data_IF_060781259671
#
_entry.id   IF_060781259671
#
_cell.length_a   1.000
_cell.length_b   1.000
_cell.length_c   1.000
_cell.angle_alpha   90.00
_cell.angle_beta   90.00
_cell.angle_gamma   90.00
#
_symmetry.space_group_name_H-M   'P 1'
#
loop_
_entity.id
_entity.type
_entity.pdbx_description
1 polymer ?
#
# COMPACT_ATOMS: atom_id res chain seq x y z
N UNK A 1 35.94 -44.11 19.90
CA UNK A 1 35.09 -43.24 18.91
C UNK A 1 34.02 -43.49 18.87
N UNK A 2 32.86 -42.15 18.79
CA UNK A 2 31.23 -41.83 18.98
C UNK A 2 31.40 -42.26 17.16
N UNK A 3 30.47 -43.48 16.98
CA UNK A 3 29.91 -42.85 15.63
C UNK A 3 28.57 -41.79 15.39
N UNK A 4 29.20 -40.41 15.14
CA UNK A 4 28.15 -39.80 14.90
C UNK A 4 26.99 -40.34 13.54
N UNK A 5 26.11 -40.83 14.28
CA UNK A 5 24.82 -41.17 13.01
C UNK A 5 24.78 -39.57 12.31
N UNK A 6 25.01 -40.02 11.12
CA UNK A 6 24.83 -39.13 10.06
C UNK A 6 23.22 -39.13 10.00
N UNK A 7 22.45 -38.11 10.57
CA UNK A 7 21.05 -38.13 10.29
C UNK A 7 20.87 -37.09 8.67
N UNK A 8 20.58 -37.96 8.15
CA UNK A 8 20.17 -37.95 6.71
C UNK A 8 19.03 -36.65 6.72
N UNK A 9 18.58 -35.81 6.61
CA UNK A 9 17.90 -34.67 6.70
C UNK A 9 17.07 -34.89 5.19
N UNK A 10 16.19 -35.43 5.25
CA UNK A 10 15.05 -35.68 3.82
C UNK A 10 14.71 -33.96 4.30
N UNK A 11 14.83 -32.75 3.50
CA UNK A 11 13.95 -32.07 3.08
C UNK A 11 12.66 -32.25 2.03
N UNK A 12 11.80 -31.88 2.68
CA UNK A 12 10.69 -31.80 1.49
C UNK A 12 10.64 -31.44 -0.10
N UNK A 13 10.33 -32.07 -0.60
CA UNK A 13 10.31 -31.29 -1.66
C UNK A 13 9.08 -30.23 -2.25
N UNK A 14 8.56 -30.15 -1.27
CA UNK A 14 7.49 -28.60 -0.91
C UNK A 14 8.13 -27.92 0.16
N UNK A 15 8.44 -26.84 -0.40
CA UNK A 15 8.90 -25.31 0.50
C UNK A 15 7.53 -24.56 0.25
N UNK A 16 7.28 -24.81 1.79
CA UNK A 16 5.67 -24.30 2.15
C UNK A 16 6.20 -22.47 2.10
N UNK A 17 5.60 -21.83 0.92
CA UNK A 17 5.44 -20.29 1.29
C UNK A 17 4.83 -19.91 2.54
N UNK A 18 5.42 -19.25 3.32
CA UNK A 18 4.47 -19.57 5.05
C UNK A 18 4.25 -17.97 5.01
N UNK A 19 4.21 -17.19 4.04
CA UNK A 19 3.92 -15.43 4.17
C UNK A 19 2.90 -15.79 3.16
N UNK A 20 1.89 -15.13 3.04
CA UNK A 20 0.82 -14.33 2.07
C UNK A 20 0.45 -13.30 3.17
N UNK A 21 0.49 -12.31 2.81
CA UNK A 21 0.10 -10.81 3.00
C UNK A 21 -0.68 -10.30 1.67
N UNK A 22 -1.93 -9.79 2.16
CA UNK A 22 -2.63 -8.42 1.80
C UNK A 22 -1.99 -7.38 1.38
N UNK A 23 -1.64 -7.18 0.15
CA UNK A 23 -0.66 -5.74 -0.06
C UNK A 23 -1.93 -5.43 -0.79
N UNK A 24 -2.42 -4.19 0.22
CA UNK A 24 -3.98 -3.64 -0.53
C UNK A 24 -3.74 -2.41 -0.51
N UNK A 25 -2.97 -1.49 0.11
CA UNK A 25 -2.88 0.38 0.22
C UNK A 25 -2.16 0.55 -1.29
N UNK A 26 -1.53 -0.84 -1.82
CA UNK A 26 -1.21 -0.36 -3.53
C UNK A 26 -2.53 -0.33 -4.26
N UNK A 27 -3.60 -0.40 -3.87
CA UNK A 27 -4.80 -0.16 -4.83
C UNK A 27 -5.13 1.50 -4.69
N UNK A 28 -4.42 2.31 -4.27
CA UNK A 28 -4.53 3.76 -4.14
C UNK A 28 -3.67 4.23 -4.97
N UNK A 29 -2.57 3.20 -5.55
CA UNK A 29 -1.88 4.13 -6.34
C UNK A 29 -2.43 4.40 -7.93
N UNK A 30 -1.92 5.37 -8.70
CA UNK A 30 -2.50 5.81 -9.90
C UNK A 30 -1.60 4.98 -10.73
N UNK A 31 -1.64 4.47 -11.87
CA UNK A 31 -1.22 3.89 -12.73
C UNK A 31 -0.39 5.12 -13.91
N UNK A 32 -1.08 5.95 -13.86
CA UNK A 32 -0.69 6.55 -15.35
C UNK A 32 0.58 7.73 -15.20
N UNK A 33 1.28 7.46 -13.71
CA UNK A 33 2.78 7.88 -13.66
C UNK A 33 3.84 6.81 -13.82
N UNK A 34 3.44 5.64 -14.05
CA UNK A 34 4.72 4.52 -14.31
C UNK A 34 5.18 4.93 -15.28
N UNK A 35 5.00 5.39 -16.00
CA UNK A 35 5.78 5.25 -17.66
C UNK A 35 6.89 6.71 -17.50
N UNK A 36 6.66 7.73 -16.81
CA UNK A 36 7.30 8.96 -16.77
C UNK A 36 8.53 8.91 -15.46
N UNK A 37 7.93 7.78 -14.50
CA UNK A 37 8.83 7.09 -13.73
C UNK A 37 10.10 6.22 -14.30
N UNK A 38 9.85 6.48 -14.98
CA UNK A 38 11.11 4.95 -15.99
C UNK A 38 12.25 5.50 -16.26
N UNK A 39 12.11 7.32 -16.47
CA UNK A 39 13.27 7.94 -17.14
C UNK A 39 13.91 9.27 -16.30
N UNK A 40 13.28 9.53 -15.20
CA UNK A 40 13.63 10.61 -14.16
C UNK A 40 13.72 10.36 -12.84
N UNK A 41 14.63 11.08 -11.92
CA UNK A 41 14.55 11.06 -10.59
C UNK A 41 13.14 11.65 -9.75
N UNK A 42 12.97 12.61 -10.87
CA UNK A 42 11.34 13.32 -9.95
C UNK A 42 10.52 13.28 -11.19
N UNK A 43 9.36 12.88 -11.02
CA UNK A 43 8.10 13.38 -11.49
C UNK A 43 6.77 14.17 -11.31
N UNK A 44 7.08 15.47 -12.26
CA UNK A 44 5.57 16.57 -12.04
C UNK A 44 4.62 15.85 -12.20
N UNK A 45 3.90 15.72 -11.32
CA UNK A 45 2.04 15.28 -11.32
C UNK A 45 1.20 17.41 -11.48
N UNK A 46 0.58 17.15 -12.62
CA UNK A 46 0.46 18.67 -12.98
C UNK A 46 -1.03 18.73 -12.27
N UNK A 47 -1.78 19.49 -11.95
CA UNK A 47 -3.24 19.75 -11.33
C UNK A 47 -3.83 21.19 -12.74
N UNK A 48 -5.06 21.41 -12.64
CA UNK A 48 -5.63 22.30 -13.35
C UNK A 48 -6.32 22.66 -12.36
N UNK A 49 -5.99 24.48 -12.02
CA UNK A 49 -6.71 24.82 -11.40
C UNK A 49 -8.22 24.85 -11.81
N UNK A 50 -9.29 24.97 -11.19
CA UNK A 50 -10.94 25.28 -11.50
C UNK A 50 -10.94 26.15 -11.88
N UNK A 51 -11.83 26.57 -12.97
CA UNK A 51 -11.95 28.24 -13.30
C UNK A 51 -13.23 28.45 -12.68
N UNK A 52 -13.55 30.10 -12.66
CA UNK A 52 -14.26 30.45 -11.81
C UNK A 52 -15.51 30.40 -12.98
N UNK A 53 -16.71 30.76 -12.81
CA UNK A 53 -17.67 31.19 -13.64
C UNK A 53 -18.23 32.49 -13.01
N UNK A 54 -18.21 32.88 -13.59
CA UNK A 54 -18.86 34.72 -13.63
C UNK A 54 -20.21 34.38 -14.34
N UNK A 55 -21.25 35.20 -13.61
CA UNK A 55 -22.64 35.81 -14.46
C UNK A 55 -22.37 35.90 -15.53
N UNK A 56 -23.60 35.98 -16.28
CA UNK A 56 -23.50 36.65 -17.55
C UNK A 56 -25.29 37.18 -17.97
N UNK A 57 -24.82 38.73 -17.51
CA UNK A 57 -26.03 39.05 -17.63
C UNK A 57 -26.25 39.75 -19.03
N UNK A 58 -25.28 39.33 -20.05
CA UNK A 58 -26.10 40.00 -21.48
C UNK A 58 -24.78 41.12 -21.55
N UNK A 59 -24.48 41.16 -22.82
CA UNK A 59 -23.43 42.60 -23.14
C UNK A 59 -22.05 41.74 -23.75
N UNK A 60 -21.27 43.50 -23.52
CA UNK A 60 -19.70 42.46 -24.42
C UNK A 60 -19.07 41.76 -22.80
N UNK A 61 -18.68 40.72 -23.12
CA UNK A 61 -17.75 39.86 -22.09
C UNK A 61 -16.49 41.10 -21.50
N UNK A 62 -16.80 41.16 -20.30
CA UNK A 62 -15.07 42.05 -19.94
C UNK A 62 -13.32 41.71 -19.36
N UNK A 63 -13.26 41.84 -20.83
CA UNK A 63 -11.91 40.78 -21.03
C UNK A 63 -10.86 41.34 -19.80
N UNK A 64 -11.07 42.44 -18.92
CA UNK A 64 -10.39 42.56 -17.86
C UNK A 64 -10.35 41.80 -16.45
N UNK A 65 -11.66 40.97 -16.67
CA UNK A 65 -11.57 40.22 -15.71
C UNK A 65 -11.47 38.70 -16.23
N UNK A 66 -10.85 38.63 -17.01
CA UNK A 66 -10.39 37.35 -18.04
C UNK A 66 -9.13 36.35 -16.43
N UNK A 67 -9.67 35.24 -16.05
CA UNK A 67 -9.15 34.75 -14.84
C UNK A 67 -7.89 33.94 -15.85
N UNK A 68 -6.54 33.66 -15.25
CA UNK A 68 -5.26 33.12 -15.89
C UNK A 68 -5.68 31.59 -15.44
N UNK A 69 -5.73 30.42 -16.07
CA UNK A 69 -5.64 28.99 -16.01
C UNK A 69 -4.86 28.61 -15.75
N UNK A 70 -4.47 28.78 -14.53
CA UNK A 70 -3.44 28.02 -13.83
C UNK A 70 -3.46 26.54 -13.71
N UNK A 71 -2.00 25.83 -13.40
CA UNK A 71 -1.75 24.57 -12.95
C UNK A 71 -0.74 24.34 -11.85
N UNK A 72 -0.80 23.67 -10.99
CA UNK A 72 -0.40 23.64 -9.69
C UNK A 72 0.68 22.20 -9.93
N UNK A 73 1.51 22.14 -9.66
CA UNK A 73 2.71 21.03 -9.83
C UNK A 73 2.81 20.41 -8.80
N UNK A 74 2.97 19.20 -8.40
CA UNK A 74 3.25 18.72 -7.51
C UNK A 74 4.30 17.41 -8.10
N UNK A 75 5.90 17.39 -7.11
CA UNK A 75 6.74 16.60 -7.64
C UNK A 75 7.09 15.37 -6.45
N UNK A 76 6.83 14.57 -7.25
CA UNK A 76 6.97 12.79 -6.67
C UNK A 76 8.36 12.39 -7.04
N UNK A 77 9.67 12.15 -5.71
CA UNK A 77 10.99 12.06 -5.78
C UNK A 77 10.39 10.31 -5.76
N UNK A 78 11.71 9.90 -6.83
CA UNK A 78 11.95 8.63 -7.10
C UNK A 78 13.24 8.16 -6.28
N UNK A 79 13.02 8.31 -5.05
CA UNK A 79 14.01 7.86 -3.55
C UNK A 79 14.09 6.92 -2.87
N UNK A 80 13.24 5.82 -3.09
CA UNK A 80 12.80 4.76 -2.25
C UNK A 80 13.84 3.66 -3.46
N UNK A 81 15.16 2.86 -2.57
CA UNK A 81 15.55 1.83 -2.87
C UNK A 81 15.92 0.74 -1.94
N UNK A 82 14.93 -0.33 -2.23
CA UNK A 82 15.49 -1.60 -1.65
C UNK A 82 16.23 -2.78 -2.49
N UNK A 83 17.24 -3.27 -1.77
CA UNK A 83 18.03 -4.35 -2.42
C UNK A 83 18.03 -5.37 -1.44
N UNK A 84 18.28 -6.88 -2.20
CA UNK A 84 18.84 -8.11 -1.47
C UNK A 84 20.21 -8.31 -2.11
N UNK A 85 20.60 -9.30 -1.10
CA UNK A 85 21.92 -9.68 -1.62
C UNK A 85 21.94 -10.69 -0.66
N UNK A 86 22.15 -12.30 -0.98
CA UNK A 86 22.26 -13.63 -0.47
C UNK A 86 23.20 -14.29 -1.09
N UNK A 87 23.58 -15.11 -0.77
CA UNK A 87 24.68 -16.20 -1.24
C UNK A 87 23.51 -17.71 -0.96
N UNK A 88 23.95 -18.53 -2.12
CA UNK A 88 24.10 -19.95 -2.03
C UNK A 88 25.28 -20.95 -1.89
N UNK A 89 25.67 -21.66 -0.98
CA UNK A 89 26.50 -22.72 -1.02
C UNK A 89 26.37 -23.87 -2.04
N UNK A 90 27.88 -23.95 -2.93
CA UNK A 90 27.32 -25.17 -3.85
C UNK A 90 27.70 -26.07 -3.15
N UNK A 91 28.05 -26.80 -2.09
CA UNK A 91 28.18 -27.76 -1.32
C UNK A 91 27.13 -28.30 -0.71
N UNK A 92 26.05 -27.16 -0.28
CA UNK A 92 24.54 -27.11 -0.05
C UNK A 92 23.74 -27.83 -1.00
N UNK A 93 23.64 -26.92 -1.84
CA UNK A 93 23.50 -27.44 -2.95
C UNK A 93 23.54 -28.39 -4.02
N UNK A 94 24.98 -29.13 -3.59
CA UNK A 94 25.44 -30.31 -4.37
C UNK A 94 25.28 -31.25 -3.28
N UNK A 95 24.86 -30.99 -2.21
CA UNK A 95 23.81 -32.45 -1.57
C UNK A 95 22.63 -32.60 -1.36
N UNK A 96 22.14 -31.35 -2.33
CA UNK A 96 20.72 -31.12 -2.21
C UNK A 96 20.55 -31.99 -4.07
N UNK A 97 21.42 -31.56 -5.07
CA UNK A 97 21.72 -32.34 -6.00
C UNK A 97 21.89 -33.88 -6.53
N UNK A 98 22.30 -34.82 -5.47
CA UNK A 98 22.65 -36.07 -5.06
C UNK A 98 20.87 -36.46 -4.67
N UNK A 99 20.45 -35.64 -4.34
CA UNK A 99 18.56 -36.31 -4.23
C UNK A 99 17.76 -36.18 -5.81
N UNK A 100 18.36 -35.99 -6.83
CA UNK A 100 17.70 -35.67 -8.04
C UNK A 100 17.20 -34.43 -8.77
N UNK A 101 18.23 -33.52 -9.60
CA UNK A 101 18.06 -33.04 -10.98
C UNK A 101 18.14 -31.79 -10.81
N UNK A 102 18.64 -31.15 -12.00
CA UNK A 102 19.21 -29.49 -11.90
C UNK A 102 17.44 -28.66 -12.36
N UNK A 103 16.50 -29.24 -11.80
CA UNK A 103 15.01 -28.85 -11.66
C UNK A 103 14.74 -28.50 -10.46
N UNK A 104 15.50 -28.48 -9.50
CA UNK A 104 15.36 -28.44 -8.12
C UNK A 104 16.21 -26.97 -8.03
N UNK A 105 17.22 -27.10 -8.02
CA UNK A 105 18.09 -26.01 -7.89
C UNK A 105 17.20 -24.88 -8.80
N UNK A 106 16.73 -24.94 -9.91
CA UNK A 106 15.90 -23.79 -10.72
C UNK A 106 14.80 -23.24 -9.73
N UNK A 107 14.21 -24.61 -9.19
CA UNK A 107 13.21 -24.35 -8.09
C UNK A 107 13.23 -23.42 -7.19
N UNK A 108 14.36 -23.97 -6.45
CA UNK A 108 14.28 -23.31 -5.43
C UNK A 108 14.77 -21.22 -5.14
N UNK A 109 15.92 -21.34 -7.14
CA UNK A 109 16.32 -19.95 -7.05
C UNK A 109 14.84 -19.40 -7.44
N UNK A 110 13.70 -19.81 -7.75
CA UNK A 110 12.56 -19.37 -8.69
C UNK A 110 11.79 -18.59 -7.05
N UNK A 111 12.03 -19.45 -6.19
CA UNK A 111 11.50 -19.29 -4.74
C UNK A 111 11.84 -18.05 -3.99
N UNK A 112 13.06 -18.16 -3.89
CA UNK A 112 14.05 -16.98 -3.77
C UNK A 112 13.94 -15.80 -4.49
N UNK A 113 13.44 -15.83 -5.42
CA UNK A 113 13.58 -14.63 -6.29
C UNK A 113 12.00 -14.24 -6.12
N UNK A 114 10.69 -14.75 -5.89
CA UNK A 114 9.41 -14.97 -6.00
C UNK A 114 9.53 -14.07 -4.42
N UNK A 115 10.03 -14.54 -3.47
CA UNK A 115 9.92 -13.75 -1.83
C UNK A 115 10.70 -12.50 -1.93
N UNK A 116 11.77 -12.49 -2.19
CA UNK A 116 12.81 -11.26 -3.26
C UNK A 116 11.31 -10.41 -3.51
N UNK A 117 10.66 -10.55 -4.41
CA UNK A 117 10.10 -10.01 -5.35
C UNK A 117 8.61 -8.57 -3.78
N UNK A 118 8.24 -9.96 -3.79
CA UNK A 118 7.00 -9.67 -2.64
C UNK A 118 7.59 -8.92 -1.55
N UNK A 119 8.87 -8.82 -1.02
CA UNK A 119 9.47 -8.15 0.03
C UNK A 119 9.63 -6.51 -0.64
N UNK A 120 9.33 -6.63 -2.19
CA UNK A 120 9.86 -4.92 -2.81
C UNK A 120 8.71 -4.93 -2.66
N UNK A 121 7.51 -5.42 -3.29
CA UNK A 121 5.53 -5.20 -2.92
C UNK A 121 5.12 -4.66 -1.84
N UNK A 122 5.83 -5.21 -0.75
CA UNK A 122 5.92 -5.27 0.66
C UNK A 122 6.24 -3.82 0.75
N UNK A 123 7.93 -3.65 0.30
CA UNK A 123 7.86 -1.95 0.47
C UNK A 123 7.27 -1.04 0.21
N UNK A 124 6.87 -0.76 -1.25
CA UNK A 124 5.91 -0.21 -2.00
C UNK A 124 4.56 -0.14 -1.07
N UNK A 125 3.91 -1.22 -0.62
CA UNK A 125 2.71 -0.72 -0.01
C UNK A 125 2.67 -0.03 1.50
N UNK A 126 3.93 -0.58 1.92
CA UNK A 126 4.35 -0.10 3.49
C UNK A 126 3.92 1.62 3.22
N UNK A 127 5.28 1.93 1.91
CA UNK A 127 5.28 3.54 1.63
C UNK A 127 4.00 4.18 1.69
N UNK A 128 2.82 3.35 0.83
CA UNK A 128 1.66 3.87 0.20
C UNK A 128 0.68 4.31 1.83
N UNK A 129 0.95 3.51 2.63
CA UNK A 129 0.18 3.21 3.83
C UNK A 129 1.34 4.60 5.10
N UNK A 130 2.52 4.67 5.11
CA UNK A 130 3.13 6.10 5.54
C UNK A 130 2.55 6.90 4.60
N UNK A 131 2.11 7.44 3.40
CA UNK A 131 1.65 8.56 2.95
C UNK A 131 0.60 9.30 3.81
N UNK A 132 -0.56 8.32 4.62
CA UNK A 132 -1.13 9.31 5.86
C UNK A 132 -0.66 10.49 6.02
N UNK A 133 0.65 10.66 6.22
CA UNK A 133 1.31 11.81 6.95
C UNK A 133 0.95 13.50 5.85
N UNK A 134 0.64 12.78 5.11
CA UNK A 134 0.02 14.05 4.07
C UNK A 134 -1.63 13.60 3.38
N UNK A 135 -2.02 12.69 4.19
CA UNK A 135 -3.60 12.76 4.42
C UNK A 135 -4.55 13.83 4.99
N UNK A 136 -5.47 14.91 4.74
CA UNK A 136 -6.89 14.37 6.06
C UNK A 136 -6.91 14.08 6.36
N UNK A 137 -6.39 14.87 8.07
CA UNK A 137 -6.61 14.27 9.57
C UNK A 137 -7.88 14.10 9.68
N UNK A 138 -8.61 13.08 9.92
CA UNK A 138 -10.18 13.55 10.55
C UNK A 138 -9.66 13.98 12.38
N UNK A 139 -10.83 14.79 13.03
CA UNK A 139 -11.14 15.18 14.01
C UNK A 139 -9.65 16.14 14.46
N UNK A 140 -8.66 16.55 13.24
CA UNK A 140 -7.89 17.00 13.64
C UNK A 140 -6.45 16.49 14.66
N UNK A 141 -6.49 15.13 13.82
CA UNK A 141 -5.51 14.09 14.41
C UNK A 141 -6.21 13.58 15.99
N UNK A 142 -7.17 13.95 16.26
CA UNK A 142 -7.44 13.20 17.58
C UNK A 142 -7.90 11.72 17.57
N UNK A 143 -7.28 11.11 18.89
CA UNK A 143 -7.57 9.66 19.10
C UNK A 143 -9.08 9.26 18.93
N UNK A 144 -9.71 8.69 18.41
CA UNK A 144 -11.06 8.23 17.93
C UNK A 144 -11.49 6.36 18.82
N UNK A 145 -11.26 6.50 19.76
CA UNK A 145 -11.90 4.96 19.99
C UNK A 145 -13.34 4.17 18.97
N UNK A 146 -12.42 3.39 18.42
CA UNK A 146 -13.31 2.41 17.43
C UNK A 146 -14.32 1.79 18.74
N UNK A 147 -15.49 2.32 18.42
CA UNK A 147 -16.81 1.67 18.75
C UNK A 147 -17.92 1.28 18.03
N UNK A 148 -19.09 0.93 18.59
CA UNK A 148 -20.45 0.99 17.31
C UNK A 148 -20.66 2.11 16.75
N UNK A 149 -20.90 3.17 17.67
CA UNK A 149 -21.46 4.19 17.38
C UNK A 149 -20.38 4.59 16.20
N UNK A 150 -18.80 4.76 17.03
CA UNK A 150 -17.66 6.01 16.49
C UNK A 150 -17.29 5.49 14.91
N UNK A 151 -17.20 3.81 14.50
CA UNK A 151 -16.89 3.77 13.24
C UNK A 151 -17.35 4.12 12.47
N UNK A 152 -18.98 4.29 12.56
CA UNK A 152 -19.94 4.73 11.63
C UNK A 152 -20.01 6.10 11.41
N UNK A 153 -19.10 7.11 11.86
CA UNK A 153 -18.74 8.24 12.16
C UNK A 153 -17.61 8.64 11.15
N UNK A 154 -16.61 7.88 11.79
CA UNK A 154 -15.12 7.79 11.13
C UNK A 154 -15.64 7.71 9.43
N UNK A 155 -16.30 6.38 8.83
CA UNK A 155 -16.87 6.31 8.05
C UNK A 155 -17.35 7.67 6.90
N UNK A 156 -18.50 7.89 7.68
CA UNK A 156 -19.43 9.27 7.26
C UNK A 156 -18.36 10.45 7.30
N UNK A 157 -17.50 10.67 8.51
CA UNK A 157 -16.65 11.98 8.72
C UNK A 157 -15.79 11.68 7.22
N UNK A 158 -14.79 10.57 6.82
CA UNK A 158 -14.19 10.56 5.42
C UNK A 158 -14.94 10.95 4.61
N UNK A 159 -15.96 10.50 4.59
CA UNK A 159 -16.95 10.26 3.25
C UNK A 159 -17.50 11.64 2.89
N UNK A 160 -17.63 12.99 4.00
CA UNK A 160 -17.56 14.06 4.05
C UNK A 160 -16.65 15.04 3.54
N UNK A 161 -15.35 14.53 4.32
CA UNK A 161 -14.02 15.23 4.21
C UNK A 161 -13.72 14.99 2.37
N UNK A 162 -13.88 13.65 1.67
CA UNK A 162 -13.83 13.86 0.02
C UNK A 162 -14.45 14.62 -0.72
N UNK A 163 -15.84 14.15 -0.45
CA UNK A 163 -17.02 15.16 -0.89
C UNK A 163 -17.14 16.20 -1.04
N UNK A 164 -16.38 16.89 0.26
CA UNK A 164 -15.95 18.32 -0.14
C UNK A 164 -14.80 19.06 -0.60
N UNK A 165 -13.68 17.87 -0.29
CA UNK A 165 -12.55 17.75 -1.35
C UNK A 165 -11.71 19.07 -1.01
N UNK A 166 -11.20 19.96 -1.67
CA UNK A 166 -10.64 20.80 -1.52
C UNK A 166 -11.25 22.58 -1.02
N UNK A 167 -12.62 22.33 -1.01
CA UNK A 167 -13.80 23.54 -0.81
C UNK A 167 -13.51 24.66 -2.06
N UNK A 168 -13.02 24.28 -3.32
CA UNK A 168 -12.89 24.83 -4.74
C UNK A 168 -13.48 24.50 -5.46
N UNK A 169 -14.52 23.47 -5.56
CA UNK A 169 -14.96 22.66 -6.47
C UNK A 169 -14.48 21.24 -6.82
N UNK A 170 -13.20 20.92 -5.97
CA UNK A 170 -12.75 19.34 -6.55
C UNK A 170 -13.26 18.63 -5.79
N UNK A 171 -13.74 17.68 -5.70
CA UNK A 171 -14.12 16.46 -5.16
C UNK A 171 -13.21 15.29 -5.19
N UNK A 172 -12.69 14.41 -4.43
CA UNK A 172 -11.81 13.42 -4.28
C UNK A 172 -13.12 12.09 -4.73
N UNK A 173 -14.48 12.38 -4.29
CA UNK A 173 -15.59 11.41 -4.37
C UNK A 173 -15.69 11.03 -5.35
N UNK A 174 -15.94 9.75 -5.76
CA UNK A 174 -16.58 9.36 -7.10
C UNK A 174 -17.65 7.73 -6.24
N UNK A 175 -18.52 7.73 -7.26
CA UNK A 175 -19.01 6.20 -6.57
C UNK A 175 -18.80 5.02 -7.08
N UNK A 176 -18.52 4.08 -6.33
CA UNK A 176 -17.98 3.13 -6.93
C UNK A 176 -16.80 2.61 -7.48
N UNK A 177 -15.84 3.97 -6.72
CA UNK A 177 -14.27 4.31 -7.21
C UNK A 177 -13.67 3.71 -5.55
N UNK A 178 -14.38 4.00 -4.47
CA UNK A 178 -14.08 4.28 -3.47
C UNK A 178 -13.42 3.63 -2.25
N UNK A 179 -11.91 3.16 -2.15
CA UNK A 179 -11.81 2.10 -1.16
C UNK A 179 -11.54 2.97 0.28
N UNK A 180 -11.54 1.67 1.37
CA UNK A 180 -11.14 1.91 2.59
C UNK A 180 -10.12 1.01 2.94
N UNK A 181 -8.88 1.27 2.90
CA UNK A 181 -7.67 0.40 3.79
C UNK A 181 -7.50 0.67 5.23
N UNK A 182 -8.21 -0.42 5.72
CA UNK A 182 -8.16 -1.13 6.96
C UNK A 182 -7.11 -2.14 7.92
N UNK A 183 -7.22 -2.23 8.96
CA UNK A 183 -6.32 -2.97 9.15
C UNK A 183 -7.26 -4.39 9.98
N UNK A 184 -6.51 -5.72 10.28
CA UNK A 184 -7.33 -7.02 10.61
C UNK A 184 -8.25 -6.71 11.70
N UNK A 185 -7.58 -5.68 12.79
CA UNK A 185 -8.18 -5.32 14.07
C UNK A 185 -9.26 -5.19 13.64
N UNK A 186 -9.72 -4.05 12.77
CA UNK A 186 -10.45 -3.03 12.32
C UNK A 186 -11.50 -3.88 11.74
N UNK A 187 -10.92 -4.83 10.78
CA UNK A 187 -11.96 -5.50 9.99
C UNK A 187 -12.71 -6.69 11.06
N UNK A 188 -12.03 -7.08 11.64
CA UNK A 188 -12.74 -8.30 13.10
C UNK A 188 -13.69 -7.65 13.86
N UNK A 189 -13.41 -6.42 14.05
CA UNK A 189 -14.47 -5.74 14.86
C UNK A 189 -15.68 -5.36 13.75
N UNK A 190 -15.46 -5.31 12.56
CA UNK A 190 -16.74 -4.71 11.78
C UNK A 190 -17.47 -6.18 11.15
N UNK A 191 -16.69 -6.80 11.16
CA UNK A 191 -17.27 -8.24 11.21
C UNK A 191 -18.10 -8.99 12.28
N UNK A 192 -17.55 -8.90 13.28
CA UNK A 192 -18.28 -8.94 14.37
C UNK A 192 -19.91 -7.97 14.67
N UNK A 193 -20.01 -7.09 14.06
CA UNK A 193 -21.12 -6.47 14.27
C UNK A 193 -21.89 -5.84 13.07
N UNK A 194 -21.38 -6.97 12.02
CA UNK A 194 -22.24 -7.63 11.02
C UNK A 194 -22.64 -6.04 9.67
N UNK A 195 -21.97 -5.47 10.08
CA UNK A 195 -21.94 -3.88 9.52
C UNK A 195 -21.22 -3.84 7.94
N UNK A 196 -20.42 -4.74 7.77
CA UNK A 196 -19.96 -5.22 6.48
C UNK A 196 -21.29 -5.71 5.53
N UNK A 197 -21.45 -5.05 4.30
CA UNK A 197 -22.13 -5.59 3.13
C UNK A 197 -21.63 -6.36 2.13
N UNK A 198 -21.47 -7.33 1.87
CA UNK A 198 -20.90 -8.25 0.71
C UNK A 198 -21.12 -7.82 -0.88
N UNK A 199 -20.63 -7.75 -1.43
CA UNK A 199 -21.20 -7.75 -3.17
C UNK A 199 -20.33 -8.66 -4.33
N UNK A 200 -20.68 -9.46 -4.56
CA UNK A 200 -19.85 -9.70 -5.97
C UNK A 200 -19.04 -9.45 -6.98
N UNK A 201 -19.88 -7.90 -7.32
CA UNK A 201 -19.47 -7.41 -8.18
C UNK A 201 -18.25 -6.89 -7.19
N UNK A 202 -18.32 -5.93 -6.68
CA UNK A 202 -16.96 -5.50 -6.17
C UNK A 202 -16.05 -6.04 -5.80
N UNK A 203 -16.39 -7.70 -5.06
CA UNK A 203 -15.41 -8.34 -4.93
C UNK A 203 -14.58 -9.42 -6.29
N UNK A 204 -15.32 -9.16 -7.09
CA UNK A 204 -14.48 -9.67 -8.79
C UNK A 204 -13.77 -8.13 -9.21
N UNK A 205 -13.87 -7.22 -8.18
CA UNK A 205 -13.17 -5.95 -9.25
C UNK A 205 -11.98 -5.87 -8.16
N UNK A 206 -12.31 -5.70 -6.61
CA UNK A 206 -10.98 -5.54 -6.28
C UNK A 206 -10.34 -6.77 -5.32
N UNK A 207 -10.83 -8.00 -5.97
CA UNK A 207 -10.09 -9.09 -5.94
C UNK A 207 -9.54 -9.61 -4.60
N UNK A 208 -8.20 -9.85 -4.48
CA UNK A 208 -7.91 -10.25 -3.02
C UNK A 208 -7.99 -9.15 -1.50
N UNK A 209 -8.29 -9.16 -0.39
CA UNK A 209 -8.36 -8.52 0.79
C UNK A 209 -9.48 -7.69 0.72
N UNK A 210 -10.37 -7.50 -0.39
CA UNK A 210 -11.77 -7.30 -0.21
C UNK A 210 -12.76 -8.37 0.72
N UNK A 211 -13.25 -7.29 1.67
CA UNK A 211 -14.05 -7.87 2.51
C UNK A 211 -15.43 -7.89 2.69
N UNK A 212 -15.58 -6.23 2.32
CA UNK A 212 -17.50 -5.71 1.75
C UNK A 212 -17.21 -4.78 1.75
N UNK A 213 -18.73 -4.18 1.48
CA UNK A 213 -19.19 -2.44 1.68
C UNK A 213 -19.38 -1.63 2.39
N UNK A 214 -19.35 -0.77 3.11
CA UNK A 214 -19.54 -0.01 3.82
C UNK A 214 -19.27 1.43 3.40
N UNK A 215 -20.73 2.26 3.97
CA UNK A 215 -21.20 3.84 3.86
C UNK A 215 -20.52 4.32 1.94
N UNK A 216 -20.71 3.31 1.21
CA UNK A 216 -19.49 3.75 -0.30
C UNK A 216 -18.84 3.33 -0.07
N UNK A 217 -17.55 2.93 0.43
CA UNK A 217 -16.33 2.50 0.61
C UNK A 217 -16.23 0.91 0.21
N UNK A 218 -15.32 0.13 -0.27
CA UNK A 218 -15.19 -0.55 -0.55
C UNK A 218 -14.08 -1.29 0.24
N UNK A 219 -14.41 -1.68 1.44
CA UNK A 219 -13.32 -2.37 2.63
C UNK A 219 -12.64 -3.32 2.31
N UNK A 220 -10.99 -2.50 2.24
CA UNK A 220 -10.00 -3.41 1.66
C UNK A 220 -9.04 -3.83 3.26
N UNK A 221 -8.40 -4.90 3.52
CA UNK A 221 -7.75 -5.37 4.94
C UNK A 221 -6.47 -5.29 4.35
N UNK A 222 -5.27 -4.41 5.34
CA UNK A 222 -4.28 -4.82 4.94
C UNK A 222 -3.58 -4.71 6.38
N UNK A 223 -2.37 -5.61 5.68
CA UNK A 223 -1.53 -6.17 7.41
C UNK A 223 -0.51 -4.88 7.63
N UNK A 224 -0.22 -4.09 6.77
CA UNK A 224 0.65 -3.05 6.38
C UNK A 224 0.10 -1.41 6.78
N UNK A 225 -1.50 -1.26 7.84
CA UNK A 225 -1.58 -0.09 7.56
C UNK A 225 -0.45 0.51 8.81
N UNK A 226 -0.27 1.74 8.58
CA UNK A 226 0.68 2.72 9.70
C UNK A 226 0.04 2.35 11.22
N UNK A 227 1.09 2.21 12.01
CA UNK A 227 1.02 1.86 13.55
C UNK A 227 1.60 2.77 14.39
N UNK A 228 1.50 3.89 15.08
CA UNK A 228 1.77 4.41 16.18
C UNK A 228 1.80 4.00 17.62
N UNK A 229 2.94 4.05 18.67
CA UNK A 229 2.65 3.62 19.89
C UNK A 229 2.96 4.77 21.21
N UNK A 230 1.88 5.25 21.89
CA UNK A 230 2.08 6.46 22.67
C UNK A 230 1.66 5.63 23.84
N UNK A 231 2.73 6.56 24.85
CA UNK A 231 2.81 6.34 25.96
C UNK A 231 1.28 6.88 26.62
N UNK A 232 0.69 6.72 27.40
CA UNK A 232 -0.87 7.23 27.59
C UNK A 232 -1.70 6.58 29.15
N UNK A 233 -0.95 7.42 30.22
CA UNK A 233 -1.14 7.10 31.60
C UNK A 233 -0.58 6.37 32.18
N UNK A 234 0.84 5.85 31.27
CA UNK A 234 1.52 4.44 31.86
C UNK A 234 1.61 3.80 30.95
N UNK A 235 0.39 3.40 30.47
CA UNK A 235 0.64 2.12 29.10
C UNK A 235 0.64 2.40 27.79
N UNK A 236 1.15 1.60 26.81
CA UNK A 236 1.41 1.62 25.61
C UNK A 236 0.09 1.60 25.09
N UNK A 237 -0.29 2.63 24.14
CA UNK A 237 -1.24 2.54 23.29
C UNK A 237 -1.08 2.20 21.97
N UNK A 238 -1.37 1.81 20.81
CA UNK A 238 -1.11 1.24 19.68
C UNK A 238 -2.40 2.10 19.00
N UNK A 239 -2.29 3.05 18.06
CA UNK A 239 -2.97 4.08 17.28
C UNK A 239 -2.39 3.25 15.85
N UNK A 240 -3.90 3.25 14.60
CA UNK A 240 -3.94 2.44 13.35
C UNK A 240 -4.52 3.49 12.58
N UNK A 241 -4.13 3.67 11.71
CA UNK A 241 -4.69 4.82 10.99
C UNK A 241 -5.19 4.22 9.20
N UNK A 242 -6.63 3.74 9.07
CA UNK A 242 -7.15 3.64 8.13
C UNK A 242 -6.57 4.82 7.07
N UNK A 243 -6.98 4.35 5.55
CA UNK A 243 -7.11 5.11 4.51
C UNK A 243 -8.21 5.17 3.74
N UNK A 244 -8.67 6.48 3.64
CA UNK A 244 -9.71 6.64 2.54
C UNK A 244 -9.31 7.67 1.53
N UNK A 245 -9.79 6.87 0.31
CA UNK A 245 -9.61 7.53 -0.81
C UNK A 245 -10.09 6.73 -2.20
N UNK A 246 -9.63 7.18 -3.36
CA UNK A 246 -9.97 6.71 -4.77
C UNK A 246 -9.43 6.02 -5.35
N UNK A 247 -9.65 4.88 -5.84
CA UNK A 247 -8.89 3.41 -6.20
C UNK A 247 -8.22 4.28 -7.22
N UNK A 248 -6.80 3.73 -7.67
CA UNK A 248 -6.08 4.19 -8.96
C UNK A 248 -6.01 5.53 -8.96
N UNK A 249 -6.36 6.86 -8.21
CA UNK A 249 -6.46 7.95 -8.42
C UNK A 249 -5.81 9.08 -6.93
N UNK A 250 -5.27 8.20 -6.17
CA UNK A 250 -4.82 9.23 -5.09
C UNK A 250 -3.77 8.98 -4.42
N UNK A 251 -2.57 8.70 -4.67
CA UNK A 251 -2.03 7.86 -4.64
C UNK A 251 -0.87 8.55 -5.68
N UNK A 252 -0.06 9.06 -6.12
CA UNK A 252 0.96 8.67 -7.30
C UNK A 252 2.00 8.46 -6.95
N UNK A 253 2.48 7.49 -7.91
CA UNK A 253 3.82 6.57 -7.55
C UNK A 253 3.76 5.32 -8.75
N UNK A 254 5.06 4.77 -8.97
CA UNK A 254 5.61 4.08 -9.31
C UNK A 254 6.89 2.93 -9.35
N UNK A 255 7.63 2.09 -10.07
CA UNK A 255 8.72 1.63 -10.05
C UNK A 255 9.40 2.24 -11.37
N UNK A 256 10.45 2.96 -10.89
CA UNK A 256 11.75 3.25 -12.00
C UNK A 256 12.77 1.80 -12.19
N UNK A 257 12.85 1.23 -11.71
CA UNK A 257 13.55 -0.06 -11.46
C UNK A 257 13.01 -1.24 -10.90
N UNK A 258 12.38 -2.29 -11.74
CA UNK A 258 11.31 -3.57 -11.43
C UNK A 258 12.59 -4.18 -10.65
N UNK A 259 12.51 -5.10 -9.71
CA UNK A 259 13.18 -5.92 -9.09
C UNK A 259 13.56 -6.96 -10.08
N UNK A 260 14.64 -7.38 -10.31
CA UNK A 260 15.40 -8.37 -10.59
C UNK A 260 16.27 -8.98 -9.89
N UNK A 261 16.39 -10.07 -9.78
CA UNK A 261 17.51 -10.68 -9.28
C UNK A 261 18.14 -11.38 -10.36
N UNK A 262 19.22 -10.79 -10.02
CA UNK A 262 20.96 -11.23 -10.55
C UNK A 262 21.62 -12.20 -10.44
N UNK A 263 22.41 -12.90 -11.16
CA UNK A 263 23.80 -13.72 -10.40
C UNK A 263 24.92 -13.76 -10.65
N UNK A 264 25.77 -14.05 -9.89
CA UNK A 264 27.49 -14.68 -10.52
C UNK A 264 28.16 -14.96 -9.26
N UNK A 265 29.07 -15.57 -9.98
CA UNK A 265 30.76 -16.55 -9.42
C UNK A 265 31.32 -15.22 -9.00
N UNK A 266 32.03 -15.09 -7.65
CA UNK A 266 33.20 -14.19 -7.53
C UNK A 266 34.50 -15.25 -7.88
N UNK A 267 35.27 -14.68 -8.30
CA UNK A 267 36.79 -14.98 -9.21
C UNK A 267 37.19 -16.11 -8.20
N UNK A 268 37.61 -17.24 -8.01
CA UNK A 268 38.06 -17.98 -7.09
C UNK A 268 37.32 -18.09 -5.79
N UNK A 269 35.87 -17.75 -6.09
CA UNK A 269 35.17 -18.90 -5.16
C UNK A 269 33.83 -19.49 -5.61
N UNK A 270 33.26 -20.60 -4.94
CA UNK A 270 32.83 -21.60 -5.34
C UNK A 270 31.45 -21.35 -5.09
N UNK A 271 31.06 -20.32 -4.46
CA UNK A 271 29.49 -19.88 -3.90
C UNK A 271 29.42 -18.66 -5.21
N UNK A 272 27.42 -19.26 -5.88
CA UNK A 272 26.77 -18.26 -6.04
C UNK A 272 26.15 -17.58 -5.48
N UNK A 273 26.75 -16.03 -5.74
CA UNK A 273 26.14 -14.76 -5.27
C UNK A 273 24.54 -14.04 -6.15
N UNK A 274 23.91 -14.11 -5.15
CA UNK A 274 22.70 -13.62 -5.96
C UNK A 274 22.08 -12.29 -5.69
N UNK A 275 21.80 -11.07 -6.25
CA UNK A 275 21.54 -9.38 -6.16
C UNK A 275 20.62 -9.13 -6.67
N UNK A 276 20.18 -8.47 -6.24
CA UNK A 276 18.81 -7.98 -6.86
C UNK A 276 18.42 -6.23 -5.92
N UNK A 277 18.03 -5.59 -7.08
CA UNK A 277 17.74 -4.25 -6.66
C UNK A 277 16.52 -3.45 -7.45
N UNK A 278 15.52 -2.72 -6.70
CA UNK A 278 14.18 -2.33 -6.77
C UNK A 278 14.39 -0.33 -6.58
N UNK A 279 13.64 -0.20 -7.51
CA UNK A 279 13.94 1.38 -6.90
C UNK A 279 12.40 2.17 -7.45
N UNK A 280 11.62 2.80 -5.99
CA UNK A 280 10.21 3.12 -6.64
C UNK A 280 10.31 4.85 -6.07
N UNK A 281 8.93 5.60 -6.17
CA UNK A 281 8.87 6.54 -5.44
C UNK A 281 7.44 6.93 -5.67
N UNK A 282 7.04 6.93 -4.62
CA UNK A 282 5.33 7.30 -3.96
C UNK A 282 4.99 8.10 -3.03
N UNK A 283 4.62 9.27 -3.45
CA UNK A 283 3.64 10.51 -2.82
C UNK A 283 2.06 10.79 -3.17
N UNK A 284 1.61 10.81 -1.81
CA UNK A 284 0.32 11.62 -2.05
C UNK A 284 -0.03 13.23 -2.72
N UNK A 285 -0.49 13.41 -3.84
CA UNK A 285 0.30 14.93 -4.36
C UNK A 285 -0.89 15.67 -3.64
N UNK A 286 -1.98 15.55 -3.08
CA UNK A 286 -2.63 16.57 -2.62
C UNK A 286 -3.34 16.02 -1.95
N UNK A 287 -3.75 16.54 0.10
CA UNK A 287 -4.35 16.05 0.96
C UNK A 287 -5.26 15.57 1.25
N UNK A 288 -6.51 16.37 0.29
CA UNK A 288 -7.91 16.10 0.10
C UNK A 288 -7.93 15.26 -0.16
N UNK A 289 -7.29 14.38 -1.28
CA UNK A 289 -7.74 13.21 -1.91
C UNK A 289 -7.21 11.86 -0.92
N UNK A 290 -6.72 11.70 -0.01
CA UNK A 290 -6.62 10.64 0.97
C UNK A 290 -6.61 11.27 2.55
N UNK A 291 -7.56 10.49 2.42
CA UNK A 291 -8.41 11.02 3.89
C UNK A 291 -7.99 9.90 4.97
N UNK A 292 -7.61 10.46 6.79
CA UNK A 292 -6.88 9.03 7.68
C UNK A 292 -7.33 9.63 8.72
N UNK A 293 -7.37 8.72 10.10
CA UNK A 293 -8.37 9.03 11.05
C UNK A 293 -6.90 8.36 12.01
N UNK A 294 -6.85 8.68 13.09
CA UNK A 294 -5.97 8.23 14.72
C UNK A 294 -7.35 7.42 14.92
N UNK A 295 -7.04 5.80 14.77
CA UNK A 295 -8.51 4.94 15.56
C UNK A 295 -7.10 4.06 16.61
N UNK A 296 -8.30 3.47 17.87
CA UNK A 296 -7.77 2.84 18.62
C UNK A 296 -8.92 1.82 18.75
N UNK A 297 -8.45 1.03 18.20
CA UNK A 297 -9.16 -0.38 18.14
C UNK A 297 -9.27 -1.16 19.69
N UNK A 298 -9.84 -1.56 20.30
CA UNK A 298 -9.94 -2.05 21.52
C UNK A 298 -10.73 -3.43 21.11
N UNK A 299 -9.90 -4.38 21.37
CA UNK A 299 -11.25 -5.31 21.90
C UNK A 299 -11.52 -5.54 22.96
N UNK A 300 -12.70 -5.48 23.51
CA UNK A 300 -13.16 -6.33 24.84
C UNK A 300 -13.14 -7.46 24.76
N UNK A 301 -12.46 -8.44 24.63
CA UNK A 301 -12.58 -9.76 24.86
C UNK A 301 -13.16 -10.16 25.87
N UNK A 302 -14.64 -10.25 26.20
CA UNK A 302 -15.72 -10.08 27.25
C UNK A 302 -15.60 -11.81 27.80
N UNK A 303 -15.18 -11.07 29.38
CA UNK A 303 -14.86 -12.64 30.44
C UNK A 303 -15.99 -13.35 30.39
#
# INVERSE_FOLDING_TARGET
MAIETLVKTIFSDEFRKERWEDLNAGKLLDPQFKKDMKFGDEVDVQFHDPLTMNDYEGGDLDISTVEKAGTSTVKVKINKGKSIFFKLDEAKLDQIKNAKTDNEKIKLVKEYSADAREQFDRAINKACCEQRIRATMLENNRAITISDTNVHQVFASAKTALVKGDGKGHTAWKDGEMIAVISPEMEAFMSTMKILQYSDVMAKHYKKGFVGMFMGFAVVVDNNIDKTTEVVSGENVTYEYPLFGRAKRTIAGGVQKDFKLESGKKVGGFDTHYWGKGVFGVKAPLSYLLVSAKCLVKFTIGS
#
